data_IF_018522650841
#
_entry.id   IF_018522650841
#
_cell.length_a   1.000
_cell.length_b   1.000
_cell.length_c   1.000
_cell.angle_alpha   90.00
_cell.angle_beta   90.00
_cell.angle_gamma   90.00
#
_symmetry.space_group_name_H-M   'P 1'
#
loop_
_entity.id
_entity.type
_entity.pdbx_description
1 polymer ?
#
# COMPACT_ATOMS: atom_id res chain seq x y z
N UNK A 1 20.33 -0.29 -12.80
CA UNK A 1 18.78 -0.02 -14.24
C UNK A 1 18.78 1.88 -14.06
N UNK A 2 19.59 2.38 -15.08
CA UNK A 2 19.31 3.84 -15.61
C UNK A 2 18.25 3.87 -16.35
N UNK A 3 16.64 3.36 -16.49
CA UNK A 3 15.77 4.40 -17.09
C UNK A 3 15.91 5.15 -16.61
N UNK A 4 15.59 6.69 -17.48
CA UNK A 4 15.61 8.01 -17.01
C UNK A 4 14.40 8.36 -16.32
N UNK A 5 14.85 8.66 -15.35
CA UNK A 5 13.68 8.88 -14.04
C UNK A 5 12.89 10.05 -14.78
N UNK A 6 11.47 9.14 -14.50
CA UNK A 6 10.16 10.39 -14.87
C UNK A 6 9.50 10.88 -13.51
N UNK A 7 9.95 10.46 -12.17
CA UNK A 7 9.90 11.05 -10.50
C UNK A 7 11.37 11.55 -9.85
N UNK A 8 11.23 12.39 -9.48
CA UNK A 8 12.25 13.07 -7.85
C UNK A 8 11.59 12.77 -6.93
N UNK A 9 12.57 12.28 -5.82
CA UNK A 9 12.27 11.44 -4.47
C UNK A 9 12.47 12.97 -3.88
N UNK A 10 13.42 13.68 -3.84
CA UNK A 10 13.60 14.73 -3.13
C UNK A 10 12.77 16.19 -3.04
N UNK A 11 12.26 16.26 -4.55
CA UNK A 11 11.03 16.91 -4.43
C UNK A 11 9.76 16.60 -4.15
N UNK A 12 9.55 15.51 -4.38
CA UNK A 12 8.58 14.83 -3.40
C UNK A 12 8.58 15.00 -1.87
N UNK A 13 9.97 14.50 -1.10
CA UNK A 13 9.56 14.56 0.28
C UNK A 13 9.67 15.96 0.51
N UNK A 14 10.37 17.19 -0.15
CA UNK A 14 10.42 18.51 0.52
C UNK A 14 8.91 19.03 0.63
N UNK A 15 7.86 18.38 -0.33
CA UNK A 15 6.81 19.11 -0.65
C UNK A 15 6.00 18.37 0.54
N UNK A 16 6.13 16.79 0.71
CA UNK A 16 4.94 15.95 1.20
C UNK A 16 5.83 16.44 3.40
N UNK A 17 6.57 16.64 3.22
CA UNK A 17 7.26 16.90 4.54
C UNK A 17 7.04 18.37 4.92
N UNK A 18 6.54 19.00 4.38
CA UNK A 18 6.19 20.58 3.74
C UNK A 18 4.79 21.01 4.58
N UNK A 19 3.72 19.48 3.99
CA UNK A 19 2.48 19.56 3.55
C UNK A 19 1.91 19.04 5.01
N UNK A 20 2.85 18.12 5.74
CA UNK A 20 2.39 17.31 6.66
C UNK A 20 2.55 18.23 7.97
N UNK A 21 3.70 19.14 7.87
CA UNK A 21 4.31 20.02 8.98
C UNK A 21 3.13 21.06 9.01
N UNK A 22 2.31 21.61 8.21
CA UNK A 22 1.13 22.41 7.65
C UNK A 22 0.01 22.18 8.01
N UNK A 23 -0.12 20.27 8.34
CA UNK A 23 -1.48 19.90 9.25
C UNK A 23 -0.75 19.71 10.55
N UNK A 24 -0.12 19.92 10.97
CA UNK A 24 0.29 19.46 12.48
C UNK A 24 0.35 21.06 13.10
N UNK A 25 1.37 21.98 12.85
CA UNK A 25 1.62 23.04 13.20
C UNK A 25 -0.31 23.89 13.71
N UNK A 26 -1.23 23.23 13.31
CA UNK A 26 -2.61 23.63 13.67
C UNK A 26 -3.14 23.08 14.77
N UNK A 27 -2.53 22.18 15.68
CA UNK A 27 -3.15 21.08 16.28
C UNK A 27 -1.63 20.51 17.49
N UNK A 28 -1.95 20.16 18.51
CA UNK A 28 -1.11 19.83 19.97
C UNK A 28 -0.46 18.61 19.44
N UNK A 29 -1.46 17.38 18.44
CA UNK A 29 -1.47 16.09 17.99
C UNK A 29 -1.93 15.85 16.35
N UNK A 30 -1.24 15.31 15.85
CA UNK A 30 -1.58 15.02 14.25
C UNK A 30 -1.90 13.01 14.66
N UNK A 31 -3.23 12.21 14.35
CA UNK A 31 -2.34 10.87 14.16
C UNK A 31 -2.63 11.14 12.66
N UNK A 32 -1.93 10.37 12.00
CA UNK A 32 -1.69 10.07 10.54
C UNK A 32 -1.60 8.44 10.27
N UNK A 33 -2.95 8.49 9.56
CA UNK A 33 -2.75 6.66 9.06
C UNK A 33 -2.17 6.33 8.00
N UNK A 34 -0.88 5.38 7.60
CA UNK A 34 -0.45 5.11 7.03
C UNK A 34 -0.92 4.00 6.16
N UNK A 35 -1.43 4.37 4.85
CA UNK A 35 -1.55 3.78 3.91
C UNK A 35 -0.45 2.42 2.90
N UNK A 36 -0.47 1.49 2.66
CA UNK A 36 0.27 0.44 2.44
C UNK A 36 1.68 0.46 3.38
N UNK A 37 2.76 -0.19 2.60
CA UNK A 37 3.83 -0.64 3.06
C UNK A 37 4.68 0.78 3.55
N UNK A 38 5.26 0.82 4.63
CA UNK A 38 5.95 1.62 5.10
C UNK A 38 7.89 1.75 4.90
N UNK A 39 7.84 0.13 4.76
CA UNK A 39 9.37 -0.36 3.39
C UNK A 39 9.12 -0.86 1.81
N UNK A 40 9.87 -0.72 1.25
CA UNK A 40 9.72 -1.52 0.01
C UNK A 40 8.08 -1.54 -0.67
N UNK A 41 7.75 -0.28 -0.97
CA UNK A 41 7.13 0.20 -1.80
C UNK A 41 7.33 -0.25 -3.42
N UNK A 42 7.53 -0.93 -3.62
CA UNK A 42 7.66 -1.99 -5.01
C UNK A 42 7.01 -1.67 -5.95
N UNK A 43 5.39 -1.04 -5.65
CA UNK A 43 4.68 -0.65 -6.69
C UNK A 43 5.29 0.52 -7.33
N UNK A 44 5.04 1.57 -6.17
CA UNK A 44 5.16 3.01 -6.17
C UNK A 44 6.87 3.44 -7.21
N UNK A 45 7.63 2.49 -6.78
CA UNK A 45 8.87 2.15 -7.49
C UNK A 45 8.86 1.90 -9.07
N UNK A 46 7.89 1.17 -9.17
CA UNK A 46 7.92 0.68 -10.83
C UNK A 46 6.64 1.00 -11.61
N UNK A 47 5.69 2.21 -10.69
CA UNK A 47 5.17 3.13 -11.70
C UNK A 47 5.14 4.85 -11.65
N UNK A 48 6.07 4.82 -10.83
CA UNK A 48 7.10 6.33 -10.83
C UNK A 48 8.77 6.15 -10.59
N UNK A 49 9.14 5.76 -12.23
CA UNK A 49 10.69 5.74 -12.14
C UNK A 49 11.44 6.69 -11.38
N UNK A 50 12.49 6.42 -10.43
CA UNK A 50 12.82 7.24 -9.37
C UNK A 50 12.63 7.55 -8.24
N UNK A 51 11.30 6.99 -7.60
CA UNK A 51 10.46 7.15 -6.30
C UNK A 51 11.57 5.87 -5.80
N UNK A 52 12.17 6.34 -4.35
CA UNK A 52 13.13 5.74 -3.74
C UNK A 52 12.12 4.38 -3.01
N UNK A 53 12.63 3.04 -2.56
CA UNK A 53 12.05 2.17 -2.19
C UNK A 53 11.71 2.51 -0.56
N UNK A 54 12.44 3.12 -0.34
CA UNK A 54 12.64 3.72 1.46
C UNK A 54 12.16 5.12 1.14
N UNK A 55 11.23 6.10 0.89
CA UNK A 55 11.04 7.11 0.60
C UNK A 55 9.90 7.75 1.73
N UNK A 56 9.18 6.74 2.11
CA UNK A 56 8.56 6.67 3.29
C UNK A 56 9.35 6.91 4.78
N UNK A 57 10.56 5.82 4.74
CA UNK A 57 11.68 5.84 5.94
C UNK A 57 12.43 7.19 5.69
N UNK A 58 12.96 7.68 4.31
CA UNK A 58 13.39 8.82 4.79
C UNK A 58 12.75 10.22 4.86
N UNK A 59 11.43 9.95 4.79
CA UNK A 59 10.17 11.06 5.31
C UNK A 59 10.14 11.18 6.69
N UNK A 60 9.70 9.71 7.60
CA UNK A 60 10.01 9.67 8.70
C UNK A 60 11.61 9.83 9.48
N UNK A 61 12.42 10.04 9.15
CA UNK A 61 13.37 10.41 9.70
C UNK A 61 14.25 11.72 9.27
N UNK A 62 13.52 12.69 8.28
CA UNK A 62 13.15 13.97 8.38
C UNK A 62 12.59 14.12 9.12
N UNK A 63 10.99 14.06 9.78
CA UNK A 63 10.32 14.58 10.63
C UNK A 63 11.00 14.48 12.16
N UNK A 64 11.94 13.50 11.93
CA UNK A 64 13.01 12.82 13.20
C UNK A 64 11.97 12.62 15.08
N UNK A 65 12.86 13.73 15.72
CA UNK A 65 12.00 13.41 17.01
C UNK A 65 11.03 13.82 17.22
N UNK A 66 9.68 14.52 16.27
CA UNK A 66 8.32 14.80 16.41
C UNK A 66 7.53 13.59 16.37
N UNK A 67 8.42 12.15 15.67
CA UNK A 67 7.42 10.96 15.20
C UNK A 67 7.15 10.31 16.39
N UNK A 68 5.88 9.69 16.56
CA UNK A 68 6.06 8.28 17.08
C UNK A 68 4.80 7.68 16.61
N UNK A 69 5.26 6.13 16.14
CA UNK A 69 4.96 4.71 15.70
C UNK A 69 4.16 3.74 16.56
N UNK A 70 3.19 3.72 15.99
CA UNK A 70 2.06 3.00 16.61
C UNK A 70 1.56 2.01 15.47
N UNK A 71 1.85 0.47 15.89
CA UNK A 71 1.64 -0.88 14.47
C UNK A 71 -0.06 -1.46 15.53
N UNK A 72 -1.06 -1.16 14.22
CA UNK A 72 -1.96 -1.87 14.43
C UNK A 72 -1.80 -3.63 13.77
N UNK A 73 -3.08 -4.61 15.15
CA UNK A 73 -3.38 -5.29 13.80
C UNK A 73 -4.72 -6.22 14.32
N UNK A 74 -5.20 -6.70 13.45
CA UNK A 74 -6.88 -7.21 13.57
C UNK A 74 -6.20 -8.78 14.36
N UNK A 75 -6.98 -9.14 15.13
CA UNK A 75 -6.65 -10.29 16.10
C UNK A 75 -7.73 -11.45 15.32
N UNK A 76 -8.66 -11.03 14.31
CA UNK A 76 -9.02 -11.52 13.31
C UNK A 76 -8.02 -12.26 12.73
N UNK A 77 -6.75 -11.52 12.20
CA UNK A 77 -5.63 -11.56 10.63
C UNK A 77 -4.93 -12.32 11.66
N UNK A 78 -4.73 -12.53 12.74
CA UNK A 78 -4.11 -13.53 13.40
C UNK A 78 -4.49 -14.89 13.92
N UNK A 79 -5.58 -14.78 14.15
CA UNK A 79 -6.71 -16.27 14.07
C UNK A 79 -6.79 -16.80 12.62
N UNK A 80 -6.65 -16.11 11.50
CA UNK A 80 -7.00 -16.70 10.61
C UNK A 80 -5.31 -16.71 9.54
N UNK A 81 -4.32 -16.69 10.35
CA UNK A 81 -3.29 -16.50 9.84
C UNK A 81 -2.82 -16.14 8.91
N UNK A 82 -3.49 -15.29 8.75
CA UNK A 82 -3.39 -13.82 6.89
C UNK A 82 -1.98 -13.67 6.66
N UNK A 83 -1.40 -14.14 5.54
CA UNK A 83 -0.09 -13.52 4.86
C UNK A 83 -0.08 -12.74 4.11
N UNK A 84 0.75 -11.52 4.33
CA UNK A 84 0.96 -11.08 2.85
C UNK A 84 2.31 -12.14 1.75
N UNK A 85 1.78 -11.48 0.84
CA UNK A 85 2.08 -11.72 -0.45
C UNK A 85 3.59 -11.54 -0.89
N UNK A 86 4.08 -10.11 -0.57
CA UNK A 86 4.86 -9.99 -0.45
C UNK A 86 6.67 -10.70 -0.17
N UNK A 87 6.31 -11.12 0.86
CA UNK A 87 7.20 -11.90 1.74
C UNK A 87 7.08 -13.01 2.39
N UNK A 88 5.46 -13.84 2.02
CA UNK A 88 5.13 -14.60 2.67
C UNK A 88 5.35 -14.92 4.28
N UNK A 89 5.10 -14.30 4.67
CA UNK A 89 5.18 -13.52 5.94
C UNK A 89 3.80 -13.61 6.31
N UNK A 90 3.08 -14.24 7.57
CA UNK A 90 2.27 -14.21 8.81
C UNK A 90 2.10 -12.46 8.97
N UNK A 91 0.73 -11.93 9.25
CA UNK A 91 0.79 -10.50 9.57
C UNK A 91 1.48 -10.11 10.88
N UNK A 92 1.37 -11.05 11.96
CA UNK A 92 2.12 -10.76 13.05
C UNK A 92 3.76 -11.40 13.09
N UNK A 93 3.89 -12.28 12.16
CA UNK A 93 6.07 -12.17 11.89
C UNK A 93 5.93 -10.73 11.01
N UNK A 94 5.30 -10.37 10.33
CA UNK A 94 5.25 -9.30 9.60
C UNK A 94 5.41 -7.97 10.60
N UNK A 95 4.80 -7.87 11.70
CA UNK A 95 5.00 -6.92 12.54
C UNK A 95 6.20 -7.04 13.30
N UNK A 96 6.29 -8.02 13.67
CA UNK A 96 8.10 -8.46 14.33
C UNK A 96 9.18 -7.83 13.45
N UNK A 97 9.08 -8.49 12.01
CA UNK A 97 10.32 -7.82 11.15
C UNK A 97 9.81 -6.26 10.84
N UNK A 98 8.93 -5.34 11.20
CA UNK A 98 8.66 -4.00 10.80
C UNK A 98 9.23 -3.40 12.05
N UNK A 99 9.23 -3.82 13.40
CA UNK A 99 9.54 -3.46 14.57
C UNK A 99 11.19 -3.60 14.28
N UNK A 100 11.67 -4.59 13.95
CA UNK A 100 13.70 -4.52 14.21
C UNK A 100 13.88 -3.77 13.00
N UNK A 101 13.13 -3.95 11.54
CA UNK A 101 13.55 -2.92 10.48
C UNK A 101 13.48 -1.54 10.98
N UNK A 102 12.97 -1.64 11.60
CA UNK A 102 12.53 0.23 11.71
C UNK A 102 13.36 0.53 13.03
N UNK A 103 13.38 -0.20 14.33
CA UNK A 103 14.60 0.13 15.07
C UNK A 103 15.89 0.11 14.93
N UNK A 104 16.10 -1.13 13.57
CA UNK A 104 17.74 -0.67 13.03
C UNK A 104 17.96 0.75 12.60
N UNK A 105 17.21 1.34 12.06
CA UNK A 105 17.13 2.58 11.04
C UNK A 105 16.79 4.08 12.36
N UNK A 106 17.47 3.66 13.65
CA UNK A 106 16.50 4.73 14.57
C UNK A 106 15.28 5.12 14.53
N UNK A 107 14.20 4.32 14.63
CA UNK A 107 12.40 5.02 14.29
C UNK A 107 12.20 3.73 15.75
N UNK A 108 11.65 4.04 16.64
CA UNK A 108 10.95 2.92 17.51
C UNK A 108 9.72 2.76 17.28
N UNK A 109 9.24 1.59 17.71
CA UNK A 109 7.80 1.67 17.94
C UNK A 109 7.65 1.52 19.24
N UNK A 110 6.45 2.28 19.53
CA UNK A 110 6.05 2.94 20.76
C UNK A 110 4.88 1.91 21.29
N UNK A 111 4.29 1.40 20.93
CA UNK A 111 3.30 0.37 20.94
C UNK A 111 2.71 -0.52 19.61
N UNK A 112 2.40 -1.46 19.88
CA UNK A 112 1.66 -2.44 19.29
C UNK A 112 -0.27 -2.45 19.61
N UNK A 113 -1.10 -2.19 18.89
CA UNK A 113 -2.43 -2.48 19.13
C UNK A 113 -3.30 -3.66 18.85
N UNK A 114 -3.74 -4.50 19.08
CA UNK A 114 -4.40 -5.72 18.71
C UNK A 114 -6.20 -5.34 18.61
N UNK A 115 -6.54 -4.87 17.59
CA UNK A 115 -7.52 -4.53 17.58
C UNK A 115 -8.51 -5.97 17.00
N UNK A 116 -9.99 -5.66 17.52
CA UNK A 116 -11.27 -6.73 17.45
C UNK A 116 -10.78 -7.80 18.21
N UNK A 117 -9.97 -7.59 19.65
CA UNK A 117 -9.73 -8.50 20.23
C UNK A 117 -10.90 -9.16 20.90
N UNK A 118 -11.09 -10.65 21.13
CA UNK A 118 -11.90 -11.09 22.16
C UNK A 118 -11.36 -12.30 22.90
N UNK A 119 -10.05 -11.96 23.29
CA UNK A 119 -9.57 -13.29 23.48
C UNK A 119 -9.22 -14.41 23.38
N UNK A 120 -8.72 -14.27 22.02
CA UNK A 120 -8.30 -15.55 20.90
C UNK A 120 -7.25 -15.86 21.59
N UNK A 121 -6.71 -17.48 21.40
CA UNK A 121 -5.51 -18.10 21.93
C UNK A 121 -4.31 -17.90 21.01
N UNK A 122 -4.56 -17.37 19.67
CA UNK A 122 -3.20 -16.79 19.58
C UNK A 122 -2.96 -15.38 19.24
N UNK A 123 -3.93 -14.57 19.32
CA UNK A 123 -3.68 -13.04 19.63
C UNK A 123 -3.12 -13.06 21.05
N UNK A 124 -3.84 -13.83 22.49
CA UNK A 124 -2.95 -14.10 23.34
C UNK A 124 -1.50 -13.85 23.84
N UNK A 125 -0.60 -15.33 22.46
CA UNK A 125 0.32 -15.90 22.17
C UNK A 125 1.07 -14.43 22.02
N UNK A 126 0.46 -13.65 20.79
CA UNK A 126 1.18 -12.79 20.17
C UNK A 126 1.58 -11.21 21.64
N UNK A 127 0.60 -11.05 22.12
CA UNK A 127 0.38 -10.42 22.85
C UNK A 127 1.41 -10.30 23.71
N UNK A 128 1.57 -11.93 23.95
CA UNK A 128 2.40 -11.67 25.21
C UNK A 128 4.07 -12.31 25.26
N UNK A 129 4.38 -12.43 23.67
CA UNK A 129 5.21 -12.54 22.48
C UNK A 129 5.95 -11.14 22.53
N UNK A 130 5.15 -10.25 22.13
CA UNK A 130 5.30 -8.69 22.13
C UNK A 130 5.88 -8.33 23.79
N UNK A 131 5.04 -8.46 24.69
CA UNK A 131 5.21 -7.89 26.18
C UNK A 131 6.63 -8.65 26.43
N UNK A 132 6.75 -10.04 26.42
CA UNK A 132 8.00 -10.46 26.62
C UNK A 132 9.52 -9.74 26.02
N UNK A 133 9.60 -8.87 24.88
CA UNK A 133 10.41 -8.14 24.59
C UNK A 133 10.34 -6.66 24.95
N UNK A 134 9.56 -6.57 25.95
CA UNK A 134 8.95 -5.20 26.14
C UNK A 134 8.56 -4.11 25.67
N UNK A 135 7.85 -4.64 24.95
CA UNK A 135 7.08 -3.90 23.74
C UNK A 135 5.87 -3.75 24.36
N UNK A 136 5.02 -2.56 24.29
CA UNK A 136 3.83 -2.02 24.86
C UNK A 136 2.98 -2.87 23.85
N UNK A 137 1.54 -3.38 24.71
CA UNK A 137 0.99 -3.18 23.67
C UNK A 137 -0.52 -3.07 24.76
N UNK A 138 -1.80 -2.95 23.87
CA UNK A 138 -2.85 -2.13 23.76
C UNK A 138 -4.18 -3.27 22.94
N UNK A 139 -5.12 -3.79 23.55
CA UNK A 139 -5.94 -4.16 22.78
C UNK A 139 -7.41 -3.12 22.71
N UNK A 140 -8.14 -3.64 21.28
CA UNK A 140 -9.19 -2.63 21.41
C UNK A 140 -10.60 -3.80 20.74
N UNK A 141 -11.60 -3.81 21.35
CA UNK A 141 -12.84 -4.62 20.88
C UNK A 141 -13.67 -3.84 19.63
N UNK A 142 -14.15 -4.98 19.18
CA UNK A 142 -15.20 -4.62 18.04
C UNK A 142 -16.24 -4.02 18.48
N UNK A 143 -16.78 -2.65 18.12
CA UNK A 143 -17.70 -1.87 18.66
C UNK A 143 -18.89 -2.65 17.50
N UNK A 144 -20.00 -3.18 18.14
CA UNK A 144 -20.98 -3.43 17.34
C UNK A 144 -22.01 -2.24 16.68
N UNK A 145 -22.32 -2.49 15.35
CA UNK A 145 -23.46 -1.08 14.67
C UNK A 145 -22.43 0.12 14.39
N UNK A 146 -21.18 -0.23 14.08
CA UNK A 146 -20.35 0.97 14.06
C UNK A 146 -20.20 1.77 12.85
N UNK A 147 -21.41 1.31 12.06
CA UNK A 147 -21.71 2.34 10.83
C UNK A 147 -22.86 2.81 10.84
N UNK A 148 -24.06 2.13 11.89
CA UNK A 148 -24.92 2.59 12.30
C UNK A 148 -25.72 3.12 13.35
N UNK A 149 -24.72 3.00 14.36
CA UNK A 149 -25.27 3.49 15.98
C UNK A 149 -23.70 4.65 15.49
N UNK A 150 -23.94 5.53 15.35
CA UNK A 150 -22.68 6.81 15.78
C UNK A 150 -22.86 7.36 16.96
N UNK A 151 -23.79 7.23 17.89
CA UNK A 151 -24.09 7.79 19.22
C UNK A 151 -22.86 6.60 20.53
N UNK A 152 -23.59 5.26 19.93
CA UNK A 152 -22.87 4.57 20.31
C UNK A 152 -21.12 3.92 20.13
N UNK A 153 -20.98 4.63 19.28
CA UNK A 153 -19.46 4.81 19.01
C UNK A 153 -18.58 5.74 19.44
N UNK A 154 -18.99 7.12 19.54
CA UNK A 154 -18.72 8.28 19.88
C UNK A 154 -19.28 8.32 21.36
N UNK A 155 -19.22 7.44 22.31
CA UNK A 155 -19.65 7.20 23.36
C UNK A 155 -18.74 6.86 24.59
N UNK A 156 -18.67 6.47 26.00
CA UNK A 156 -18.24 5.97 26.56
C UNK A 156 -18.30 4.24 26.97
N UNK A 157 -19.43 3.65 25.79
CA UNK A 157 -19.74 2.69 25.66
C UNK A 157 -18.88 1.89 24.49
N UNK A 158 -18.40 3.19 23.76
CA UNK A 158 -17.53 2.83 22.31
C UNK A 158 -16.36 2.90 22.18
N UNK A 159 -15.92 4.27 21.78
CA UNK A 159 -14.66 4.66 22.04
C UNK A 159 -13.94 4.63 23.55
N UNK A 160 -14.84 4.89 24.47
CA UNK A 160 -14.29 5.02 25.63
C UNK A 160 -14.12 4.08 26.60
N UNK A 161 -14.53 2.68 26.05
CA UNK A 161 -14.01 1.50 26.30
C UNK A 161 -12.33 1.06 25.99
N UNK A 162 -11.88 1.86 24.87
CA UNK A 162 -10.97 1.49 24.65
C UNK A 162 -9.28 2.53 25.42
N UNK A 163 -8.66 0.84 25.10
CA UNK A 163 -7.39 1.86 25.74
C UNK A 163 -6.68 3.52 25.70
N UNK A 164 -6.41 4.51 26.31
CA UNK A 164 -6.34 5.40 26.08
C UNK A 164 -4.17 5.39 25.66
N UNK A 165 -3.88 5.23 24.71
CA UNK A 165 -2.22 4.62 24.11
C UNK A 165 -1.94 6.46 24.36
N UNK A 166 -0.90 6.53 25.76
CA UNK A 166 -0.41 7.50 26.39
C UNK A 166 0.78 7.99 24.97
N UNK A 167 1.03 9.40 23.95
CA UNK A 167 2.00 9.15 23.57
C UNK A 167 2.29 10.92 23.55
N UNK A 168 3.82 11.03 23.70
CA UNK A 168 4.13 12.06 24.02
C UNK A 168 5.15 12.98 22.81
N UNK A 169 4.82 12.50 21.44
CA UNK A 169 5.02 13.12 20.30
C UNK A 169 4.18 13.83 19.91
N UNK A 170 4.58 14.36 18.40
CA UNK A 170 2.94 15.29 18.16
C UNK A 170 2.81 14.66 16.53
N UNK A 171 3.10 14.22 16.08
CA UNK A 171 3.15 13.08 15.23
C UNK A 171 2.74 11.70 14.96
N UNK A 172 1.43 11.03 15.51
CA UNK A 172 1.50 9.82 15.97
C UNK A 172 1.51 9.36 14.39
N UNK A 173 2.41 8.10 13.53
CA UNK A 173 2.45 7.38 12.93
C UNK A 173 1.36 5.94 12.95
N UNK A 174 0.40 5.93 12.38
CA UNK A 174 -0.76 4.92 12.88
C UNK A 174 -0.36 3.49 11.56
N UNK A 175 0.44 2.56 11.74
CA UNK A 175 0.78 1.74 10.38
C UNK A 175 0.11 0.32 10.60
N UNK A 176 -0.15 -0.55 9.60
CA UNK A 176 -0.16 -1.54 9.99
C UNK A 176 0.29 -3.22 9.01
N UNK A 177 0.62 -4.17 9.04
CA UNK A 177 0.97 -5.19 8.41
C UNK A 177 -0.18 -4.95 6.64
N UNK A 178 -1.54 -4.57 6.97
CA UNK A 178 -2.54 -4.52 5.73
C UNK A 178 -3.71 -4.34 5.76
N UNK A 179 -4.61 -3.84 5.18
CA UNK A 179 -5.72 -3.58 4.83
C UNK A 179 -6.72 -4.27 6.56
N UNK A 180 -7.79 -3.77 6.58
CA UNK A 180 -8.57 -4.00 8.01
C UNK A 180 -7.92 -4.62 9.34
N UNK A 181 -6.46 -3.95 9.56
CA UNK A 181 -6.30 -3.71 10.46
C UNK A 181 -6.96 -2.92 11.75
N UNK A 182 -7.92 -2.16 11.49
CA UNK A 182 -8.38 -1.20 12.23
C UNK A 182 -7.95 0.30 12.49
N UNK A 183 -7.00 0.70 11.70
CA UNK A 183 -5.92 1.75 12.20
C UNK A 183 -6.97 3.44 12.47
N UNK A 184 -7.75 3.43 11.53
CA UNK A 184 -9.00 4.29 11.48
C UNK A 184 -9.76 4.71 12.50
N UNK A 185 -10.18 3.57 13.27
CA UNK A 185 -11.02 3.56 13.89
C UNK A 185 -10.35 3.51 15.37
N UNK A 186 -8.97 3.23 15.70
CA UNK A 186 -7.87 3.35 16.47
C UNK A 186 -7.74 4.72 16.46
N UNK A 187 -7.26 5.36 15.60
CA UNK A 187 -7.28 6.55 15.54
C UNK A 187 -8.72 7.57 15.90
N UNK A 188 -9.30 7.13 15.54
CA UNK A 188 -10.58 8.09 15.79
C UNK A 188 -10.65 8.08 17.19
N UNK A 189 -10.40 7.00 17.96
CA UNK A 189 -10.62 6.81 19.57
C UNK A 189 -9.66 7.33 20.38
N UNK A 190 -8.18 7.74 20.12
CA UNK A 190 -7.30 8.44 20.77
C UNK A 190 -7.71 9.80 20.35
N UNK A 191 -8.33 10.51 19.40
CA UNK A 191 -8.98 11.05 19.09
C UNK A 191 -10.27 11.66 20.23
N UNK A 192 -10.70 10.89 20.19
CA UNK A 192 -11.69 11.10 21.18
C UNK A 192 -11.55 11.12 22.86
N UNK A 193 -10.43 10.08 22.79
CA UNK A 193 -9.78 10.16 24.08
C UNK A 193 -8.72 11.80 24.51
N UNK A 194 -8.20 12.00 23.91
CA UNK A 194 -7.42 14.18 23.12
C UNK A 194 -8.33 14.38 23.14
N UNK A 195 -9.77 14.53 23.38
CA UNK A 195 -10.98 16.01 23.15
C UNK A 195 -11.70 15.71 24.81
N UNK A 196 -11.46 14.63 25.20
CA UNK A 196 -11.99 14.18 26.69
C UNK A 196 -10.78 14.88 27.66
N UNK A 197 -9.83 14.87 27.13
CA UNK A 197 -8.52 15.37 28.25
C UNK A 197 -7.91 16.98 27.81
N UNK A 198 -8.59 17.61 26.93
CA UNK A 198 -8.51 19.12 26.03
C UNK A 198 -7.25 19.26 25.33
N UNK A 199 -6.75 18.03 24.45
CA UNK A 199 -6.24 18.03 23.89
C UNK A 199 -6.67 18.07 22.23
N UNK A 200 -5.93 19.25 21.70
CA UNK A 200 -6.27 19.23 20.10
C UNK A 200 -5.71 18.45 19.14
N UNK A 201 -6.24 17.61 18.87
CA UNK A 201 -5.92 16.37 18.07
C UNK A 201 -6.84 16.12 16.58
N UNK A 202 -5.84 15.92 15.38
CA UNK A 202 -5.73 15.84 14.03
C UNK A 202 -5.98 14.68 13.57
N UNK A 203 -6.55 14.09 12.43
CA UNK A 203 -6.32 12.71 11.79
C UNK A 203 -5.96 13.36 9.92
N UNK A 204 -5.15 13.18 9.77
CA UNK A 204 -4.91 12.65 8.65
C UNK A 204 -4.68 11.50 7.87
N UNK A 205 -4.86 11.42 6.19
CA UNK A 205 -4.25 9.81 5.75
C UNK A 205 -2.91 10.14 5.06
N UNK A 206 -1.98 9.37 4.91
CA UNK A 206 -1.04 9.37 4.10
C UNK A 206 -1.15 7.87 2.92
N UNK A 207 -1.07 8.22 1.66
CA UNK A 207 -1.48 7.17 1.08
C UNK A 207 -0.69 7.80 -0.41
N UNK A 208 -0.06 7.16 -0.99
CA UNK A 208 0.59 7.63 -2.63
C UNK A 208 -0.33 7.33 -3.47
N UNK A 209 -0.95 6.37 -3.25
CA UNK A 209 -2.14 6.19 -4.69
C UNK A 209 -3.68 5.73 -4.12
N UNK A 210 -4.68 6.50 -4.62
CA UNK A 210 -4.32 7.61 -6.21
C UNK A 210 -3.80 8.31 -5.74
N UNK A 211 -3.58 9.38 -6.81
CA UNK A 211 -2.60 10.54 -6.52
C UNK A 211 -4.03 11.72 -7.09
N UNK A 212 -4.67 12.85 -6.14
CA UNK A 212 -5.61 13.02 -6.25
C UNK A 212 -5.63 14.17 -7.16
N UNK A 213 -4.30 14.87 -7.46
CA UNK A 213 -4.09 15.89 -8.41
C UNK A 213 -3.64 15.46 -9.77
N UNK A 214 -4.20 13.96 -10.29
CA UNK A 214 -4.00 13.56 -12.13
C UNK A 214 -5.14 12.76 -11.56
N UNK A 215 -5.65 13.37 -13.13
CA UNK A 215 -6.61 12.61 -13.43
C UNK A 215 -7.52 11.17 -13.38
N UNK A 216 -8.42 10.85 -13.24
CA UNK A 216 -8.82 9.63 -12.75
C UNK A 216 -8.26 8.79 -13.63
N UNK A 217 -8.19 9.15 -15.38
CA UNK A 217 -8.02 7.81 -16.01
C UNK A 217 -6.23 8.03 -16.25
N UNK A 218 -5.61 8.99 -15.36
CA UNK A 218 -4.09 8.93 -15.77
C UNK A 218 -3.52 7.50 -15.77
N UNK A 219 -2.96 6.96 -16.17
CA UNK A 219 -2.22 5.93 -16.41
C UNK A 219 -1.85 5.53 -14.34
N UNK A 220 -1.10 6.51 -14.39
CA UNK A 220 -0.20 5.96 -12.91
C UNK A 220 -1.49 6.05 -11.72
N UNK A 221 -3.12 6.12 -11.54
CA UNK A 221 -4.03 5.78 -11.23
C UNK A 221 -4.66 4.73 -11.35
N UNK A 222 -4.87 4.74 -12.60
CA UNK A 222 -5.09 2.87 -13.46
C UNK A 222 -4.17 1.52 -12.72
N UNK A 223 -3.10 2.23 -12.72
CA UNK A 223 -2.43 1.10 -12.45
C UNK A 223 -2.45 0.85 -10.69
N UNK A 224 -2.54 1.79 -10.15
CA UNK A 224 -3.02 1.27 -8.68
C UNK A 224 -4.73 0.74 -8.65
N UNK A 225 -5.13 0.92 -9.23
CA UNK A 225 -6.80 0.06 -9.67
C UNK A 225 -6.24 -1.40 -10.07
N UNK A 226 -5.39 -1.15 -11.05
CA UNK A 226 -4.92 -2.56 -11.40
C UNK A 226 -4.29 -3.40 -10.92
N UNK A 227 -3.23 -2.51 -9.44
CA UNK A 227 -2.90 -3.42 -8.08
C UNK A 227 -3.95 -4.04 -6.86
N UNK A 228 -5.00 -3.40 -6.72
CA UNK A 228 -6.04 -3.81 -6.06
C UNK A 228 -7.65 -4.49 -6.60
N UNK A 229 -7.27 -4.74 -8.03
CA UNK A 229 -8.37 -5.60 -8.94
C UNK A 229 -9.09 -6.50 -8.48
N UNK A 230 -8.41 -7.46 -6.97
CA UNK A 230 -8.88 -8.34 -6.73
C UNK A 230 -10.14 -7.81 -5.10
N UNK A 231 -9.49 -6.84 -5.05
CA UNK A 231 -10.11 -5.84 -3.50
C UNK A 231 -11.61 -5.11 -4.09
N UNK A 232 -11.24 -5.00 -5.48
CA UNK A 232 -12.76 -4.11 -6.16
C UNK A 232 -12.66 -2.40 -5.89
N UNK A 233 -11.32 -2.39 -5.47
CA UNK A 233 -11.04 -0.52 -5.55
C UNK A 233 -11.01 -0.26 -6.69
N UNK A 234 -11.52 0.79 -6.70
CA UNK A 234 -11.72 1.64 -8.22
C UNK A 234 -11.29 3.48 -8.48
N UNK A 235 -10.78 4.10 -9.33
CA UNK A 235 -10.59 5.02 -9.09
C UNK A 235 -11.89 5.54 -9.48
N UNK A 236 -12.15 6.96 -8.86
CA UNK A 236 -13.52 7.65 -9.04
C UNK A 236 -13.43 9.23 -8.49
N UNK A 237 -13.99 10.41 -9.09
CA UNK A 237 -14.00 11.55 -8.39
C UNK A 237 -14.21 11.58 -7.46
N UNK A 238 -14.00 12.64 -6.08
CA UNK A 238 -14.50 12.77 -5.32
C UNK A 238 -15.35 13.97 -5.06
N UNK A 239 -16.86 13.28 -5.00
CA UNK A 239 -17.86 14.06 -4.90
C UNK A 239 -18.07 15.06 -4.52
N UNK A 240 -17.24 14.71 -3.22
CA UNK A 240 -17.72 15.56 -1.43
C UNK A 240 -16.54 17.02 -1.63
N UNK A 241 -15.29 16.65 -2.38
CA UNK A 241 -14.25 18.03 -2.79
C UNK A 241 -15.11 18.84 -4.32
N UNK A 242 -15.60 17.98 -5.11
CA UNK A 242 -16.21 18.62 -6.24
C UNK A 242 -17.31 19.61 -5.65
N UNK A 243 -18.57 19.31 -4.44
CA UNK A 243 -19.35 19.54 -4.36
C UNK A 243 -18.62 20.83 -3.48
N UNK A 244 -17.88 20.73 -2.68
CA UNK A 244 -17.04 21.72 -1.48
C UNK A 244 -16.42 22.72 -2.34
N UNK A 245 -15.88 22.84 -3.28
CA UNK A 245 -14.56 23.64 -4.05
C UNK A 245 -14.90 23.49 -5.68
N UNK A 246 -15.95 22.98 -6.72
CA UNK A 246 -16.23 22.81 -7.92
C UNK A 246 -15.09 22.41 -8.29
N UNK A 247 -13.85 21.82 -7.83
CA UNK A 247 -13.02 21.05 -8.48
C UNK A 247 -12.72 19.66 -8.53
N UNK A 248 -12.56 18.79 -9.53
CA UNK A 248 -12.48 17.65 -9.88
C UNK A 248 -10.91 17.02 -9.31
N UNK A 249 -11.31 16.34 -8.26
CA UNK A 249 -10.26 15.29 -8.15
C UNK A 249 -10.14 13.80 -7.86
N UNK A 250 -9.24 13.42 -7.99
CA UNK A 250 -8.99 11.54 -7.97
C UNK A 250 -9.20 11.51 -6.42
N UNK A 251 -9.91 10.24 -6.04
CA UNK A 251 -10.14 9.67 -4.62
C UNK A 251 -10.50 8.31 -5.41
N UNK A 252 -10.95 7.34 -4.33
CA UNK A 252 -11.49 5.88 -4.85
C UNK A 252 -12.31 5.52 -3.61
N UNK A 253 -13.43 5.08 -4.69
CA UNK A 253 -14.98 4.43 -4.23
C UNK A 253 -14.55 4.43 -2.43
N UNK A 254 -14.06 3.33 -1.50
CA UNK A 254 -13.99 3.34 -0.42
C UNK A 254 -14.14 4.56 0.23
N UNK A 255 -13.51 5.41 -0.33
CA UNK A 255 -12.83 6.55 1.28
C UNK A 255 -13.96 7.18 0.66
N UNK A 256 -14.62 7.66 -0.53
CA UNK A 256 -15.62 8.48 -0.90
C UNK A 256 -16.83 7.83 -0.25
N UNK A 257 -17.41 6.64 -0.72
CA UNK A 257 -18.07 6.20 -0.15
C UNK A 257 -18.35 6.19 1.94
N UNK A 258 -17.30 6.00 2.49
CA UNK A 258 -17.33 6.01 3.83
C UNK A 258 -16.86 7.73 4.70
N UNK A 259 -16.78 7.97 3.33
CA UNK A 259 -16.39 9.52 3.97
C UNK A 259 -17.32 10.48 4.56
N UNK A 260 -18.71 10.12 4.85
CA UNK A 260 -20.38 10.43 5.48
C UNK A 260 -20.14 10.49 6.68
N UNK A 261 -19.74 9.08 6.89
CA UNK A 261 -19.65 8.72 8.63
C UNK A 261 -18.30 9.08 9.28
N UNK A 262 -17.38 9.30 8.13
CA UNK A 262 -15.94 9.71 9.36
C UNK A 262 -16.18 11.02 9.42
N UNK A 263 -17.22 12.12 8.38
CA UNK A 263 -17.34 13.17 8.65
C UNK A 263 -18.29 13.45 10.00
N UNK A 264 -19.32 12.83 9.91
CA UNK A 264 -20.60 12.55 11.19
C UNK A 264 -19.86 12.29 12.73
N UNK A 265 -18.36 11.18 12.54
CA UNK A 265 -17.72 10.54 13.46
C UNK A 265 -16.94 11.87 14.28
N UNK A 266 -15.90 13.02 13.24
CA UNK A 266 -15.29 13.99 13.47
C UNK A 266 -16.43 15.33 13.90
N UNK A 267 -17.59 15.44 13.53
CA UNK A 267 -18.41 15.97 14.22
C UNK A 267 -18.55 16.31 15.48
N UNK A 268 -18.75 14.48 16.10
CA UNK A 268 -19.29 14.27 17.37
C UNK A 268 -18.25 14.57 18.60
N UNK A 269 -17.21 13.94 17.37
CA UNK A 269 -15.46 14.21 18.92
C UNK A 269 -15.43 15.59 19.24
N UNK A 270 -15.70 16.17 18.04
CA UNK A 270 -15.04 17.71 18.53
C UNK A 270 -16.33 18.84 18.82
N UNK A 271 -15.86 20.14 19.22
CA UNK A 271 -16.62 21.04 19.33
C UNK A 271 -16.95 21.69 18.13
N UNK A 272 -18.06 22.61 18.36
CA UNK A 272 -18.53 23.67 16.93
C UNK A 272 -17.35 24.12 16.67
N UNK A 273 -16.59 24.74 15.62
CA UNK A 273 -16.02 25.50 15.14
C UNK A 273 -14.57 24.61 15.50
N UNK A 274 -14.03 23.64 15.53
CA UNK A 274 -12.52 22.82 15.34
C UNK A 274 -12.60 22.80 14.25
N UNK A 275 -11.01 22.93 13.33
CA UNK A 275 -10.46 22.94 12.06
C UNK A 275 -10.68 21.04 11.69
N UNK A 276 -10.59 20.74 12.54
CA UNK A 276 -10.55 19.13 12.35
C UNK A 276 -12.27 18.72 11.55
N UNK A 277 -13.28 19.24 11.77
CA UNK A 277 -14.41 19.54 11.45
C UNK A 277 -14.27 20.32 10.65
N UNK A 278 -13.83 20.99 9.78
CA UNK A 278 -13.70 21.79 8.50
C UNK A 278 -13.19 20.58 7.30
N UNK A 279 -12.91 19.75 7.28
CA UNK A 279 -12.53 19.18 6.55
C UNK A 279 -13.73 18.19 5.67
N UNK A 280 -14.02 18.78 4.65
CA UNK A 280 -15.19 18.72 3.07
C UNK A 280 -15.19 17.39 2.23
N UNK A 281 -14.12 17.01 2.56
CA UNK A 281 -13.71 15.70 1.38
C UNK A 281 -12.81 15.04 2.00
N UNK A 282 -12.64 13.25 1.56
CA UNK A 282 -11.84 12.48 1.76
C UNK A 282 -10.16 13.19 1.02
N UNK A 283 -10.14 13.80 0.17
CA UNK A 283 -9.33 14.84 -0.76
C UNK A 283 -8.48 15.40 0.66
N UNK A 284 -9.46 16.47 1.57
CA UNK A 284 -8.48 17.24 2.47
C UNK A 284 -8.38 16.01 3.62
N UNK A 285 -9.21 15.47 3.64
CA UNK A 285 -8.47 14.27 4.50
C UNK A 285 -7.02 13.76 4.50
N UNK A 286 -7.15 13.94 3.27
CA UNK A 286 -4.83 13.60 2.58
C UNK A 286 -4.00 14.38 2.80
N UNK A 287 -3.12 13.91 2.76
CA UNK A 287 -1.78 14.84 2.77
C UNK A 287 -0.70 14.39 1.16
N UNK A 288 -1.23 13.92 0.59
CA UNK A 288 -0.50 13.25 -0.70
C UNK A 288 0.30 14.30 -1.51
N UNK A 289 1.44 14.64 -1.84
CA UNK A 289 1.99 15.29 -2.67
C UNK A 289 2.96 14.43 -3.68
N UNK A 290 2.66 13.33 -4.02
CA UNK A 290 3.19 12.75 -4.87
C UNK A 290 3.47 13.49 -6.17
N UNK A 291 2.41 13.99 -6.82
CA UNK A 291 2.53 14.71 -7.97
C UNK A 291 3.65 15.48 -8.22
N UNK A 292 4.01 16.23 -7.26
CA UNK A 292 5.29 17.25 -7.12
C UNK A 292 6.50 16.80 -7.23
N UNK A 293 6.81 15.35 -7.15
CA UNK A 293 7.72 14.53 -7.73
C UNK A 293 8.04 14.58 -9.11
N UNK A 294 6.59 14.01 -10.00
CA UNK A 294 6.70 13.78 -11.44
C UNK A 294 7.75 15.03 -12.24
N UNK A 295 8.52 14.82 -12.52
CA UNK A 295 9.58 15.36 -13.88
C UNK A 295 8.98 14.48 -14.87
N UNK A 296 8.69 14.00 -15.56
CA UNK A 296 8.66 13.73 -17.16
C UNK A 296 7.23 12.85 -16.95
N UNK A 297 6.04 13.51 -17.58
CA UNK A 297 4.69 12.72 -17.63
C UNK A 297 4.75 11.40 -18.63
N UNK A 298 5.08 11.59 -19.69
CA UNK A 298 5.20 10.71 -20.34
C UNK A 298 5.82 9.19 -20.14
N UNK A 299 7.33 9.32 -19.29
CA UNK A 299 8.14 8.26 -18.23
C UNK A 299 6.71 7.53 -17.52
N UNK A 300 6.13 8.10 -16.75
CA UNK A 300 5.40 7.96 -15.61
C UNK A 300 4.01 6.84 -15.83
N UNK A 301 3.55 7.54 -17.23
CA UNK A 301 2.46 6.87 -17.94
C UNK A 301 3.27 5.26 -18.64
N UNK A 302 4.44 5.45 -19.25
CA UNK A 302 4.85 4.62 -19.52
C UNK A 302 4.80 3.18 -18.71
N UNK A 303 5.64 3.14 -17.98
CA UNK A 303 5.85 2.94 -16.42
C UNK A 303 4.77 2.30 -15.91
N UNK A 304 3.59 3.26 -15.26
CA UNK A 304 2.61 2.27 -15.13
C UNK A 304 1.76 1.49 -15.92
N UNK A 305 1.89 1.86 -17.78
CA UNK A 305 0.98 0.67 -18.25
C UNK A 305 2.31 -0.81 -17.90
N UNK A 306 2.99 -0.58 -17.98
CA UNK A 306 4.40 -1.88 -17.83
C UNK A 306 3.64 -2.55 -16.57
N UNK A 307 3.22 -1.68 -16.02
CA UNK A 307 2.92 -2.19 -14.34
C UNK A 307 1.61 -3.51 -14.42
N UNK A 308 0.71 -2.26 -15.31
CA UNK A 308 -0.60 -2.51 -15.41
C UNK A 308 -1.03 -4.25 -16.39
N UNK A 309 0.36 -3.81 -17.21
CA UNK A 309 0.21 -5.81 -18.10
C UNK A 309 0.97 -6.30 -17.19
N UNK A 310 2.15 -5.96 -16.04
CA UNK A 310 2.63 -6.97 -14.93
C UNK A 310 1.73 -7.65 -14.14
N UNK A 311 0.60 -6.81 -14.39
CA UNK A 311 -0.49 -7.11 -13.04
C UNK A 311 -1.84 -8.36 -13.97
N UNK A 312 -1.93 -7.57 -15.03
CA UNK A 312 -2.61 -8.99 -15.76
C UNK A 312 -1.86 -10.17 -15.53
N UNK A 313 -0.64 -10.34 -16.08
CA UNK A 313 -0.10 -11.65 -16.26
C UNK A 313 0.05 -11.73 -14.55
N UNK A 314 -0.43 -11.75 -13.88
CA UNK A 314 0.14 -11.81 -12.28
C UNK A 314 -1.60 -12.42 -11.81
N UNK A 315 -2.30 -11.61 -12.02
CA UNK A 315 -3.67 -12.19 -11.66
C UNK A 315 -3.81 -13.47 -12.68
N UNK A 316 -3.53 -13.97 -13.73
CA UNK A 316 -3.98 -15.14 -14.46
C UNK A 316 -3.09 -16.07 -13.90
N UNK A 317 -2.13 -15.69 -13.31
CA UNK A 317 -0.98 -17.15 -12.83
C UNK A 317 -2.02 -16.94 -11.14
N UNK A 318 -2.13 -15.99 -10.96
CA UNK A 318 -3.13 -16.35 -9.49
C UNK A 318 -4.47 -16.88 -9.45
N UNK A 319 -5.48 -16.59 -10.89
CA UNK A 319 -6.71 -17.29 -11.02
C UNK A 319 -6.14 -18.61 -11.19
N UNK A 320 -5.16 -19.43 -11.64
CA UNK A 320 -4.44 -21.04 -11.59
C UNK A 320 -4.79 -21.08 -10.77
N UNK A 321 -3.78 -20.41 -9.84
CA UNK A 321 -3.52 -20.85 -8.31
C UNK A 321 -4.83 -20.92 -7.10
N UNK A 322 -5.77 -20.93 -7.79
CA UNK A 322 -7.53 -19.87 -6.87
C UNK A 322 -6.83 -19.05 -5.95
N UNK A 323 -6.20 -18.02 -6.25
CA UNK A 323 -6.04 -17.37 -5.54
C UNK A 323 -6.87 -15.87 -5.37
N UNK A 324 -7.59 -15.76 -6.58
CA UNK A 324 -8.47 -15.08 -7.04
C UNK A 324 -9.65 -14.99 -7.88
N UNK A 325 -10.83 -14.80 -7.99
CA UNK A 325 -12.12 -15.24 -9.04
C UNK A 325 -11.77 -14.85 -10.24
N UNK A 326 -12.87 -15.26 -10.98
CA UNK A 326 -13.06 -14.58 -12.03
C UNK A 326 -13.45 -13.35 -12.59
N UNK A 327 -14.10 -12.80 -11.87
CA UNK A 327 -13.92 -11.51 -11.30
C UNK A 327 -13.13 -10.02 -11.30
N UNK A 328 -11.79 -10.83 -11.06
CA UNK A 328 -10.75 -9.97 -10.78
C UNK A 328 -10.41 -10.08 -12.28
N UNK A 329 -10.07 -11.08 -12.99
CA UNK A 329 -9.62 -11.11 -14.42
C UNK A 329 -10.47 -9.78 -15.58
N UNK A 330 -11.88 -10.36 -14.96
CA UNK A 330 -12.76 -9.27 -15.78
C UNK A 330 -13.12 -7.77 -15.36
N UNK A 331 -12.16 -7.38 -14.35
CA UNK A 331 -11.82 -6.11 -14.27
C UNK A 331 -10.30 -5.63 -14.55
N UNK A 332 -9.71 -6.82 -14.46
CA UNK A 332 -8.34 -6.35 -15.37
C UNK A 332 -8.19 -6.55 -16.69
N UNK A 333 -9.03 -6.62 -17.69
CA UNK A 333 -9.57 -6.87 -18.93
C UNK A 333 -9.95 -5.43 -19.16
N UNK A 334 -10.75 -5.43 -18.69
CA UNK A 334 -11.07 -3.64 -18.62
C UNK A 334 -9.94 -2.50 -18.29
N UNK A 335 -9.21 -2.74 -17.43
CA UNK A 335 -8.66 -2.16 -16.75
C UNK A 335 -7.28 -1.88 -18.27
N UNK A 336 -6.94 -2.97 -18.70
CA UNK A 336 -6.28 -3.28 -20.01
C UNK A 336 -6.67 -2.60 -21.18
N UNK A 337 -8.04 -2.60 -21.72
CA UNK A 337 -8.74 -1.79 -21.81
C UNK A 337 -9.08 -0.22 -22.05
N UNK A 338 -9.11 0.24 -20.82
CA UNK A 338 -8.62 1.86 -20.69
C UNK A 338 -7.63 2.01 -21.10
N UNK A 339 -6.47 1.54 -21.00
CA UNK A 339 -5.36 2.01 -20.94
C UNK A 339 -4.79 1.83 -22.36
N UNK A 340 -5.70 1.05 -23.38
CA UNK A 340 -5.18 0.43 -24.56
C UNK A 340 -4.16 -0.18 -24.70
N UNK A 341 -3.68 -1.08 -23.26
CA UNK A 341 -2.95 -2.13 -22.90
C UNK A 341 -3.00 -3.63 -23.65
N UNK A 342 -1.87 -4.06 -24.26
CA UNK A 342 -2.31 -5.47 -24.20
C UNK A 342 -1.42 -6.88 -23.87
N UNK A 343 -1.40 -7.70 -24.12
CA UNK A 343 -0.60 -8.60 -23.19
C UNK A 343 1.26 -8.47 -24.16
N UNK A 344 0.90 -8.39 -25.10
CA UNK A 344 1.99 -8.17 -25.75
C UNK A 344 3.19 -7.17 -25.95
N UNK A 345 2.44 -6.19 -25.28
CA UNK A 345 3.50 -5.12 -24.70
C UNK A 345 4.56 -5.03 -23.86
N UNK A 346 4.38 -6.55 -22.86
CA UNK A 346 5.67 -6.95 -22.77
C UNK A 346 6.16 -8.41 -23.41
N UNK A 347 7.08 -7.66 -24.19
CA UNK A 347 7.78 -8.34 -25.00
C UNK A 347 8.62 -9.39 -23.99
N UNK A 348 9.05 -9.73 -22.79
CA UNK A 348 9.64 -10.94 -22.45
C UNK A 348 8.52 -12.00 -22.39
N UNK A 349 7.54 -11.89 -22.24
CA UNK A 349 6.20 -12.71 -21.91
C UNK A 349 6.10 -13.36 -23.51
N UNK A 350 6.06 -12.90 -25.02
CA UNK A 350 5.99 -12.89 -26.05
C UNK A 350 7.23 -13.89 -26.30
N UNK A 351 8.10 -13.75 -25.97
CA UNK A 351 9.84 -14.54 -26.44
C UNK A 351 9.42 -15.94 -25.76
N UNK A 352 9.49 -15.48 -24.21
CA UNK A 352 9.19 -17.01 -23.36
C UNK A 352 8.36 -18.03 -24.08
N UNK A 353 7.04 -17.64 -24.58
CA UNK A 353 6.08 -18.58 -25.40
C UNK A 353 6.57 -19.09 -26.72
N UNK A 354 7.64 -18.02 -27.66
CA UNK A 354 8.36 -18.22 -28.62
C UNK A 354 9.43 -19.70 -27.89
N UNK A 355 9.99 -19.29 -27.05
CA UNK A 355 11.06 -20.29 -26.49
C UNK A 355 10.05 -21.47 -25.63
N UNK A 356 9.00 -21.38 -25.52
CA UNK A 356 8.28 -23.07 -25.14
C UNK A 356 8.27 -23.59 -26.81
N UNK A 357 7.85 -23.06 -27.66
CA UNK A 357 6.88 -23.59 -29.29
C UNK A 357 8.08 -24.56 -29.64
N UNK A 358 9.90 -23.72 -29.50
CA UNK A 358 11.09 -24.10 -29.72
C UNK A 358 11.11 -25.60 -29.06
N UNK A 359 11.00 -25.56 -27.37
CA UNK A 359 10.55 -26.36 -26.66
C UNK A 359 9.86 -27.71 -27.15
N UNK A 360 8.73 -27.27 -27.75
CA UNK A 360 7.90 -28.44 -28.20
C UNK A 360 8.16 -29.28 -29.36
N UNK A 361 9.47 -28.63 -30.36
CA UNK A 361 10.17 -29.39 -31.16
C UNK A 361 10.91 -30.27 -30.69
N UNK A 362 11.41 -30.25 -29.96
CA UNK A 362 12.53 -31.45 -29.31
C UNK A 362 12.26 -32.53 -28.82
N UNK A 363 11.86 -34.06 -29.73
CA UNK A 363 11.32 -35.12 -28.63
C UNK A 363 11.41 -35.57 -27.03
N UNK A 364 10.33 -35.50 -26.40
CA UNK A 364 10.78 -35.84 -24.87
C UNK A 364 11.69 -37.31 -24.92
N UNK A 365 12.52 -36.63 -24.00
CA UNK A 365 13.37 -37.94 -23.44
C UNK A 365 13.08 -38.79 -21.94
N UNK A 366 12.28 -37.96 -21.62
CA UNK A 366 11.14 -38.83 -20.60
C UNK A 366 9.63 -38.26 -20.27
N UNK A 367 9.36 -39.88 -20.35
CA UNK A 367 7.76 -39.50 -19.44
C UNK A 367 7.44 -38.95 -18.79
N UNK A 368 6.07 -38.19 -19.21
CA UNK A 368 5.63 -36.95 -18.98
C UNK A 368 6.75 -35.88 -18.56
N UNK A 369 7.51 -35.66 -19.09
CA UNK A 369 8.63 -34.13 -19.30
C UNK A 369 6.95 -32.92 -19.93
N UNK A 370 7.11 -32.08 -18.86
CA UNK A 370 6.94 -30.59 -19.23
C UNK A 370 7.67 -29.83 -20.09
N UNK A 371 7.11 -29.15 -21.26
CA UNK A 371 7.96 -28.32 -22.16
C UNK A 371 7.48 -27.24 -21.06
N UNK A 372 8.79 -26.25 -21.09
CA UNK A 372 8.79 -24.77 -20.68
C UNK A 372 9.63 -23.90 -21.75
N UNK A 373 9.77 -22.46 -21.38
CA UNK A 373 9.85 -21.91 -22.06
C UNK A 373 10.22 -20.29 -21.25
N UNK A 374 11.66 -19.65 -20.93
CA UNK A 374 11.26 -18.62 -20.17
C UNK A 374 12.17 -17.46 -21.34
N UNK A 375 12.18 -16.24 -20.72
CA UNK A 375 12.94 -14.78 -21.26
C UNK A 375 13.22 -14.12 -20.03
N UNK A 376 14.67 -13.32 -20.47
CA UNK A 376 15.18 -12.50 -19.35
C UNK A 376 15.40 -11.22 -20.30
N UNK A 377 14.91 -9.56 -19.83
CA UNK A 377 15.46 -8.62 -20.72
C UNK A 377 16.39 -8.05 -19.76
N UNK A 378 17.89 -7.99 -20.65
CA UNK A 378 18.97 -7.30 -20.20
C UNK A 378 18.91 -6.04 -20.61
N UNK A 379 19.33 -5.49 -20.19
CA UNK A 379 19.56 -4.02 -20.28
C UNK A 379 21.17 -3.87 -20.57
N UNK A 380 21.88 -3.52 -21.77
CA UNK A 380 23.27 -3.61 -21.84
C UNK A 380 23.24 -1.52 -22.03
N UNK A 381 24.32 -1.54 -21.53
CA UNK A 381 24.90 -0.08 -21.16
C UNK A 381 24.48 0.63 -22.78
N UNK A 382 24.14 2.01 -23.13
CA UNK A 382 23.85 2.47 -24.05
C UNK A 382 23.76 1.94 -25.49
N UNK A 383 22.90 0.64 -25.34
CA UNK A 383 22.35 -0.19 -26.57
C UNK A 383 20.49 -0.51 -26.14
N UNK A 384 19.72 -0.77 -27.39
CA UNK A 384 18.60 -1.47 -26.94
C UNK A 384 19.25 -2.98 -26.01
N UNK A 385 17.80 -2.50 -25.33
CA UNK A 385 16.97 -3.68 -24.60
C UNK A 385 17.41 -4.99 -25.09
N UNK A 386 18.51 -6.27 -24.52
CA UNK A 386 18.08 -7.41 -25.00
C UNK A 386 17.28 -8.73 -24.82
N UNK A 387 16.70 -9.45 -25.50
CA UNK A 387 16.26 -10.47 -24.55
C UNK A 387 16.73 -11.70 -24.93
N UNK A 388 17.34 -12.38 -23.89
CA UNK A 388 17.61 -13.73 -24.02
C UNK A 388 16.66 -14.41 -23.43
N UNK A 389 16.72 -15.75 -24.20
CA UNK A 389 15.05 -16.69 -24.32
C UNK A 389 16.18 -17.98 -23.14
N UNK A 390 15.53 -19.13 -22.74
CA UNK A 390 15.62 -20.03 -22.54
C UNK A 390 14.83 -21.12 -22.57
N UNK A 391 15.13 -22.32 -23.00
CA UNK A 391 13.72 -23.46 -23.16
C UNK A 391 14.60 -24.69 -22.22
N UNK A 392 13.62 -25.41 -22.03
CA UNK A 392 14.29 -27.07 -21.54
C UNK A 392 15.17 -27.82 -22.50
N UNK A 393 15.92 -28.16 -21.71
CA UNK A 393 16.97 -29.19 -22.45
C UNK A 393 16.95 -30.82 -21.32
N UNK A 394 17.84 -31.58 -21.94
CA UNK A 394 17.94 -32.82 -20.72
C UNK A 394 18.35 -32.47 -19.18
N UNK A 395 18.94 -31.38 -19.09
CA UNK A 395 20.54 -31.09 -18.20
C UNK A 395 19.11 -29.82 -17.35
N UNK A 396 18.62 -28.93 -18.11
CA UNK A 396 18.13 -27.54 -17.56
C UNK A 396 16.82 -27.33 -17.65
N UNK A 397 15.76 -26.91 -16.84
CA UNK A 397 14.95 -26.38 -16.85
C UNK A 397 15.06 -24.67 -17.68
N UNK A 398 13.56 -24.18 -18.52
CA UNK A 398 13.85 -23.28 -19.33
C UNK A 398 14.77 -21.83 -18.04
N UNK A 399 14.43 -22.09 -16.98
CA UNK A 399 14.92 -20.17 -16.50
C UNK A 399 15.89 -20.64 -16.19
N UNK A 400 16.32 -21.69 -15.51
CA UNK A 400 18.07 -21.87 -15.31
C UNK A 400 18.71 -21.83 -17.13
N UNK A 401 18.11 -22.10 -18.07
CA UNK A 401 18.97 -21.79 -19.09
C UNK A 401 18.93 -20.22 -19.68
N UNK A 402 17.74 -19.70 -19.29
CA UNK A 402 17.61 -18.59 -19.67
C UNK A 402 18.75 -17.36 -19.24
N UNK A 403 18.64 -18.03 -17.21
CA UNK A 403 19.42 -17.16 -17.13
C UNK A 403 21.16 -17.38 -17.51
N UNK A 404 21.45 -18.51 -17.46
CA UNK A 404 22.62 -19.16 -18.05
C UNK A 404 22.99 -18.10 -19.72
N UNK A 405 22.03 -18.25 -20.04
CA UNK A 405 22.00 -17.81 -21.52
C UNK A 405 22.31 -16.52 -20.97
N UNK A 406 22.16 -15.54 -20.52
CA UNK A 406 22.35 -13.99 -19.93
C UNK A 406 23.43 -13.54 -19.50
N UNK A 407 24.21 -14.58 -18.14
CA UNK A 407 25.32 -14.49 -18.16
C UNK A 407 26.42 -14.94 -19.13
N UNK A 408 26.21 -15.76 -19.73
CA UNK A 408 27.23 -15.82 -20.67
C UNK A 408 27.37 -14.74 -21.86
N UNK A 409 25.79 -13.94 -21.72
CA UNK A 409 26.06 -12.78 -23.09
C UNK A 409 26.72 -11.43 -22.35
N UNK A 410 26.49 -11.91 -21.24
CA UNK A 410 27.00 -10.53 -20.04
C UNK A 410 28.48 -10.19 -20.02
N UNK A 411 29.28 -11.70 -20.14
CA UNK A 411 30.80 -11.78 -19.46
C UNK A 411 31.77 -12.21 -20.97
N UNK A 412 30.76 -11.89 -22.03
CA UNK A 412 31.27 -12.14 -23.26
C UNK A 412 31.88 -13.55 -23.83
#
# INVERSE_FOLDING_TARGET
MIRKNGFDTSRYLSAQIKRIMERVNKFDKLYLEFGGKLRYDHHAARVLPGFALDTKVQMLKELGDTVEIIHCISAKAIEGRKIRRDFGLTYDEQILKDINDLKRIGLDVAAVVITRYSGEHTSNKFKQRLENRGINVFTTHEIPDYLTDLDKVVSDEGYGKFDYVETNKKIIIVTAPGPGSGKMSFAMSQIYHDRKKGITSNFAKFETFPIWNLPVNHPVNIAYEAATADLGDYNCIDSHHKEAYGVDVTNYNRDVENFSIIKKIIEKITPAGDPLADIKSPTDMGVNMAKEGIIDDDLVRQASIDEIVRRYYQYQRDFVEGNVTHDTLDRMDKIMQLVNAKPEHRVVAIRANEALEESLKVSHTIPREMHTGSAIEIQLKDSAPLIVTGKRSRILNSESAALLNAVKYLAG
#
